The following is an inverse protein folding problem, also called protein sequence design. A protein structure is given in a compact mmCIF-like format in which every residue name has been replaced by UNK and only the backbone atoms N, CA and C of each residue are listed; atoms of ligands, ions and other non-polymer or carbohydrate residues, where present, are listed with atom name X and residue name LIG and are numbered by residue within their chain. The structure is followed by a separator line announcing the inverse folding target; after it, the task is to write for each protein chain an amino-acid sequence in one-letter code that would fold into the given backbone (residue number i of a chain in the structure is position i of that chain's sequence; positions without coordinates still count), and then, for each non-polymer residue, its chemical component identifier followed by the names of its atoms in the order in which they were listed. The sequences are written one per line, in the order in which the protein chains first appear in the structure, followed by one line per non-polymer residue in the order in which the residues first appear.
data_IF_595866433303
#
_entry.id   IF_595866433303
#
_cell.length_a   1.000
_cell.length_b   1.000
_cell.length_c   1.000
_cell.angle_alpha   90.00
_cell.angle_beta   90.00
_cell.angle_gamma   90.00
#
_symmetry.space_group_name_H-M   'P 1'
#
loop_
_entity.id
_entity.type
_entity.pdbx_description
1 polymer ?
#
# COMPACT_ATOMS: atom_id res chain seq x y z
N UNK A 1 56.89 7.27 -0.36
CA UNK A 1 55.74 8.49 0.00
C UNK A 1 55.79 9.44 -0.81
N UNK A 2 54.68 9.69 -0.91
CA UNK A 2 53.74 10.14 -2.08
C UNK A 2 53.22 9.91 -3.60
N UNK A 3 52.33 9.04 -3.24
CA UNK A 3 51.53 8.64 -4.60
C UNK A 3 50.63 9.82 -4.83
N UNK A 4 50.45 10.22 -6.03
CA UNK A 4 49.67 11.09 -6.80
C UNK A 4 48.58 10.15 -7.47
N UNK A 5 47.12 10.98 -6.67
CA UNK A 5 46.02 10.66 -7.87
C UNK A 5 45.31 11.83 -8.80
N UNK A 6 46.09 12.03 -9.47
CA UNK A 6 45.67 12.81 -10.47
C UNK A 6 44.22 12.81 -11.07
N UNK A 7 43.56 13.70 -11.04
CA UNK A 7 41.98 12.98 -12.09
C UNK A 7 41.66 12.98 -13.14
N UNK A 8 40.49 12.24 -13.25
CA UNK A 8 40.09 12.64 -14.63
C UNK A 8 38.70 11.45 -14.26
N UNK A 9 37.70 12.35 -14.51
CA UNK A 9 36.41 11.45 -14.59
C UNK A 9 35.60 12.34 -15.37
N UNK A 10 35.93 12.31 -16.91
CA UNK A 10 35.39 13.25 -17.98
C UNK A 10 33.93 12.98 -18.19
N UNK A 11 33.46 14.01 -17.72
CA UNK A 11 31.72 14.71 -18.06
C UNK A 11 31.84 14.23 -19.75
N UNK A 12 30.32 13.39 -19.95
CA UNK A 12 29.96 13.55 -21.26
C UNK A 12 29.28 12.43 -21.89
N UNK A 13 27.81 12.28 -22.09
CA UNK A 13 27.08 11.42 -22.75
C UNK A 13 25.53 11.02 -22.78
N UNK A 14 24.99 12.30 -22.46
CA UNK A 14 23.73 12.77 -23.10
C UNK A 14 23.65 13.01 -24.71
N UNK A 15 22.91 11.55 -25.00
CA UNK A 15 22.43 12.10 -25.84
C UNK A 15 20.86 10.72 -26.52
N UNK A 16 19.51 11.58 -26.35
CA UNK A 16 18.57 11.47 -26.85
C UNK A 16 18.15 9.73 -26.99
N UNK A 17 16.66 9.47 -26.76
CA UNK A 17 15.82 8.99 -27.00
C UNK A 17 14.30 9.17 -26.58
N UNK A 18 13.88 10.94 -26.82
CA UNK A 18 12.58 10.96 -26.89
C UNK A 18 12.49 11.16 -27.93
N UNK A 19 11.29 9.63 -28.67
CA UNK A 19 10.44 10.09 -29.42
C UNK A 19 9.30 8.86 -29.24
N UNK A 20 7.85 9.70 -29.12
CA UNK A 20 6.56 9.05 -28.95
C UNK A 20 6.50 8.26 -27.80
N UNK A 21 5.80 8.76 -26.99
CA UNK A 21 4.65 7.81 -26.17
C UNK A 21 4.46 7.26 -25.14
N UNK A 22 3.90 7.96 -24.10
CA UNK A 22 3.39 7.23 -22.69
C UNK A 22 4.79 7.22 -21.51
N UNK A 23 3.91 8.18 -20.59
CA UNK A 23 5.19 7.89 -19.25
C UNK A 23 4.25 7.48 -18.17
N UNK A 24 4.94 7.49 -17.09
CA UNK A 24 3.98 6.10 -16.51
C UNK A 24 4.39 5.80 -14.36
N UNK A 25 3.57 5.22 -13.84
CA UNK A 25 3.75 5.80 -12.41
C UNK A 25 3.79 4.65 -11.82
N UNK A 26 4.73 4.55 -10.38
CA UNK A 26 4.65 2.93 -9.45
C UNK A 26 5.03 3.12 -8.04
N UNK A 27 4.53 2.43 -7.07
CA UNK A 27 4.64 2.03 -5.85
C UNK A 27 5.22 1.39 -5.07
N UNK A 28 6.29 1.66 -4.16
CA UNK A 28 7.08 0.38 -4.10
C UNK A 28 7.38 0.75 -2.40
N UNK A 29 7.66 -0.28 -2.05
CA UNK A 29 7.75 -0.94 -0.68
C UNK A 29 8.99 -1.61 -0.41
N UNK A 30 10.03 -0.85 0.28
CA UNK A 30 10.82 -2.01 1.24
C UNK A 30 10.26 -2.69 2.48
N UNK A 31 10.29 -3.48 2.54
CA UNK A 31 9.75 -4.66 3.41
C UNK A 31 11.28 -5.03 4.47
N UNK A 32 11.03 -3.44 5.40
CA UNK A 32 11.94 -3.69 6.88
C UNK A 32 11.59 -4.86 7.84
N UNK A 33 11.97 -4.65 8.86
CA UNK A 33 11.51 -6.02 9.86
C UNK A 33 9.66 -5.68 9.94
N UNK A 34 9.04 -6.64 9.88
CA UNK A 34 8.05 -7.11 10.29
C UNK A 34 7.93 -7.75 11.13
N UNK A 35 6.78 -7.49 12.54
CA UNK A 35 7.12 -7.95 13.46
C UNK A 35 5.51 -8.52 14.10
N UNK A 36 4.98 -9.30 13.37
CA UNK A 36 3.54 -9.70 13.67
C UNK A 36 2.97 -11.31 14.32
N UNK A 37 1.90 -11.70 14.46
CA UNK A 37 1.41 -12.77 14.80
C UNK A 37 0.72 -13.64 13.80
N UNK A 38 0.92 -14.87 13.75
CA UNK A 38 0.27 -15.82 12.00
C UNK A 38 -0.30 -16.57 13.14
N UNK A 39 -1.60 -16.71 12.68
CA UNK A 39 -2.34 -18.49 13.39
C UNK A 39 -2.52 -19.29 12.41
N UNK A 40 -1.58 -20.09 12.58
CA UNK A 40 -1.45 -20.97 11.13
C UNK A 40 -2.78 -22.17 11.45
N UNK A 41 -3.77 -22.39 12.28
CA UNK A 41 -5.06 -22.43 12.66
C UNK A 41 -6.05 -21.99 11.57
N UNK A 42 -6.46 -20.70 11.44
CA UNK A 42 -6.86 -19.69 10.29
C UNK A 42 -6.44 -19.70 9.45
N UNK A 43 -5.99 -20.73 8.26
CA UNK A 43 -5.98 -20.42 6.73
C UNK A 43 -7.19 -19.57 6.79
N UNK A 44 -6.51 -18.51 5.76
CA UNK A 44 -8.20 -17.81 5.20
C UNK A 44 -8.38 -18.86 4.04
N UNK A 45 -10.08 -18.49 3.91
CA UNK A 45 -10.50 -19.55 2.70
C UNK A 45 -10.33 -19.60 1.71
N UNK A 46 -9.43 -20.10 0.69
CA UNK A 46 -9.25 -20.73 -0.49
C UNK A 46 -7.98 -21.48 -0.35
N UNK A 47 -8.31 -23.61 -0.47
CA UNK A 47 -8.25 -24.49 -0.57
C UNK A 47 -6.55 -24.40 -1.04
N UNK A 48 -5.65 -25.03 -0.24
CA UNK A 48 -4.66 -26.30 -0.59
C UNK A 48 -3.50 -26.44 0.90
N UNK A 49 -3.22 -27.08 1.25
CA UNK A 49 -1.72 -27.84 1.74
C UNK A 49 -1.09 -27.46 3.26
N UNK A 50 -1.59 -28.08 4.09
CA UNK A 50 -0.70 -28.63 5.33
C UNK A 50 0.57 -28.19 5.95
N UNK A 51 1.46 -28.00 6.93
CA UNK A 51 0.92 -28.72 8.40
C UNK A 51 1.81 -27.90 9.46
N UNK A 52 0.97 -27.83 10.82
CA UNK A 52 1.83 -27.94 11.70
C UNK A 52 2.47 -26.62 12.30
N UNK A 53 2.54 -25.83 13.40
CA UNK A 53 3.08 -25.64 14.63
C UNK A 53 2.62 -25.53 15.67
N UNK A 54 2.52 -25.76 16.94
CA UNK A 54 1.69 -25.62 18.10
C UNK A 54 2.45 -24.88 19.03
N UNK A 55 2.07 -23.79 19.46
CA UNK A 55 2.87 -22.87 20.71
C UNK A 55 1.12 -22.22 21.19
N UNK A 56 1.29 -22.31 22.19
CA UNK A 56 0.00 -21.38 23.02
C UNK A 56 0.32 -20.31 23.90
N UNK A 57 1.21 -19.38 23.23
CA UNK A 57 2.30 -18.11 23.29
C UNK A 57 2.54 -18.10 22.47
N UNK A 58 2.09 -16.61 21.59
CA UNK A 58 2.43 -15.53 20.36
C UNK A 58 3.77 -16.41 19.93
N UNK A 59 3.79 -16.22 19.14
CA UNK A 59 5.59 -16.62 17.70
C UNK A 59 5.57 -15.01 17.10
N UNK A 60 5.97 -14.09 17.55
CA UNK A 60 7.13 -12.86 16.69
C UNK A 60 7.67 -14.07 15.67
N UNK A 61 6.88 -13.38 14.06
CA UNK A 61 7.67 -13.34 13.26
C UNK A 61 8.27 -12.56 12.77
N UNK A 62 9.95 -12.94 12.45
CA UNK A 62 10.90 -11.86 11.92
C UNK A 62 10.01 -11.69 10.45
N UNK A 63 9.85 -10.80 9.43
CA UNK A 63 9.55 -10.91 8.03
C UNK A 63 10.98 -9.71 7.67
N UNK A 64 11.62 -10.14 6.81
CA UNK A 64 12.82 -9.72 6.17
C UNK A 64 12.40 -9.92 4.35
N UNK A 65 13.84 -9.51 3.67
CA UNK A 65 13.85 -9.62 2.17
C UNK A 65 13.94 -11.32 2.06
N UNK A 66 15.12 -11.72 2.39
CA UNK A 66 15.52 -13.06 2.49
C UNK A 66 13.96 -14.55 2.64
N UNK A 67 12.91 -14.08 3.71
CA UNK A 67 12.24 -14.57 3.98
C UNK A 67 10.31 -14.24 3.77
N UNK A 68 10.28 -13.11 2.29
CA UNK A 68 9.09 -12.26 2.41
C UNK A 68 8.03 -13.20 1.77
N UNK A 69 8.81 -13.87 0.88
CA UNK A 69 8.05 -14.97 -0.34
C UNK A 69 7.53 -16.56 0.87
N UNK A 70 7.98 -16.62 1.95
CA UNK A 70 7.92 -17.58 2.93
C UNK A 70 6.13 -17.36 3.67
N UNK A 71 5.85 -15.72 3.42
CA UNK A 71 4.89 -15.31 4.74
C UNK A 71 3.84 -14.87 3.86
N UNK A 72 4.46 -13.75 2.77
CA UNK A 72 3.59 -13.39 1.93
C UNK A 72 3.57 -13.90 0.32
N UNK A 73 2.18 -13.67 -0.31
CA UNK A 73 2.17 -13.68 -1.78
C UNK A 73 1.65 -12.34 -2.53
N UNK A 74 1.88 -12.56 -3.67
CA UNK A 74 2.12 -11.58 -4.34
C UNK A 74 0.32 -11.98 -5.62
N UNK A 75 -0.31 -10.63 -6.09
CA UNK A 75 -1.91 -10.93 -6.64
C UNK A 75 -1.60 -9.70 -7.78
N UNK A 76 -2.50 -9.87 -8.67
CA UNK A 76 -2.45 -8.15 -9.34
C UNK A 76 -1.92 -8.63 -10.05
N UNK A 77 -1.07 -6.80 -10.21
CA UNK A 77 0.11 -5.95 -10.64
C UNK A 77 1.49 -6.50 -9.99
N UNK A 78 1.76 -6.54 -8.86
CA UNK A 78 1.93 -6.71 -8.55
C UNK A 78 3.92 -7.96 -8.32
N UNK A 79 5.02 -7.23 -8.26
CA UNK A 79 6.03 -8.28 -7.99
C UNK A 79 6.75 -8.41 -6.74
N UNK A 80 7.97 -8.85 -6.67
CA UNK A 80 9.00 -9.03 -5.36
C UNK A 80 10.56 -8.94 -6.46
N UNK A 81 11.13 -8.00 -5.69
CA UNK A 81 12.54 -8.51 -5.93
C UNK A 81 13.33 -8.81 -5.10
N UNK A 82 13.49 -10.27 -4.75
CA UNK A 82 14.80 -11.04 -3.74
C UNK A 82 16.16 -10.40 -3.38
N UNK A 83 16.64 -10.20 -4.48
CA UNK A 83 17.76 -8.84 -4.01
C UNK A 83 18.26 -7.64 -3.43
N UNK A 84 17.02 -7.11 -3.50
CA UNK A 84 17.09 -5.79 -3.21
C UNK A 84 15.42 -5.39 -2.00
N UNK A 85 14.85 -6.71 -1.98
CA UNK A 85 13.62 -6.63 -0.84
C UNK A 85 12.46 -5.58 -1.10
N UNK A 86 12.29 -5.37 -2.56
CA UNK A 86 11.81 -4.32 -3.16
C UNK A 86 10.45 -5.17 -3.38
N UNK A 87 9.06 -4.93 -3.02
CA UNK A 87 7.64 -4.97 -3.32
C UNK A 87 7.42 -3.97 -4.15
N UNK A 88 7.34 -4.40 -5.63
CA UNK A 88 6.21 -3.16 -6.61
C UNK A 88 4.96 -3.72 -6.20
N UNK A 89 4.21 -2.60 -5.66
CA UNK A 89 2.96 -3.01 -5.54
C UNK A 89 2.13 -2.38 -7.28
N UNK A 90 2.17 -1.91 -7.84
CA UNK A 90 2.11 -1.24 -9.63
C UNK A 90 3.42 -1.26 -10.26
N UNK A 91 3.59 -1.97 -10.96
CA UNK A 91 5.22 -1.68 -12.09
C UNK A 91 4.43 -0.26 -12.95
N UNK A 92 5.19 0.40 -13.14
CA UNK A 92 5.53 1.94 -14.12
C UNK A 92 4.77 1.50 -15.10
N UNK A 93 3.46 1.33 -15.46
CA UNK A 93 2.74 1.07 -16.38
C UNK A 93 1.59 1.92 -16.47
N UNK A 94 0.60 1.97 -17.65
CA UNK A 94 -0.23 3.20 -18.03
C UNK A 94 -1.86 2.21 -18.41
N UNK A 95 -1.31 1.30 -17.54
CA UNK A 95 -2.90 0.35 -17.35
C UNK A 95 -4.00 0.35 -15.87
N UNK A 96 -5.30 0.40 -15.89
CA UNK A 96 -5.86 0.11 -14.71
C UNK A 96 -5.46 -0.81 -14.45
N UNK A 97 -5.13 -0.76 -12.95
CA UNK A 97 -4.56 -2.10 -12.80
C UNK A 97 -4.55 -1.70 -11.02
N UNK A 98 -4.22 -2.80 -10.22
CA UNK A 98 -4.46 -2.92 -9.05
C UNK A 98 -3.25 -4.11 -8.37
N UNK A 99 -2.19 -3.99 -7.55
CA UNK A 99 -1.12 -5.13 -7.16
C UNK A 99 -1.28 -5.17 -5.52
N UNK A 100 -0.85 -6.30 -4.78
CA UNK A 100 -0.98 -6.52 -3.83
C UNK A 100 0.00 -7.50 -3.25
N UNK A 101 0.15 -7.15 -2.35
CA UNK A 101 1.00 -8.24 -1.66
C UNK A 101 0.89 -8.56 -0.07
N UNK A 102 -0.27 -9.58 0.00
CA UNK A 102 -0.63 -10.57 1.26
C UNK A 102 -0.07 -11.14 1.90
N UNK A 103 -0.29 -11.48 3.37
CA UNK A 103 0.02 -12.60 4.10
C UNK A 103 -0.86 -13.83 4.22
N UNK A 104 -0.07 -14.82 3.72
CA UNK A 104 -0.42 -15.89 3.50
C UNK A 104 -1.56 -16.41 4.52
N UNK A 105 -1.27 -16.10 5.65
CA UNK A 105 -2.15 -16.56 6.97
C UNK A 105 -2.31 -15.35 7.72
N UNK A 106 -3.72 -15.25 8.21
CA UNK A 106 -3.88 -14.34 8.87
C UNK A 106 -3.73 -13.80 10.78
N UNK A 107 -3.65 -12.36 10.52
CA UNK A 107 -3.17 -12.03 11.96
C UNK A 107 -4.21 -12.22 13.11
N UNK A 108 -4.01 -12.72 14.30
CA UNK A 108 -4.59 -12.62 15.19
C UNK A 108 -4.80 -10.89 15.93
N UNK A 109 -5.81 -9.97 15.98
CA UNK A 109 -5.74 -8.71 16.15
C UNK A 109 -6.22 -8.46 17.98
N UNK A 110 -6.49 -9.64 18.44
CA UNK A 110 -5.84 -9.53 19.76
C UNK A 110 -4.38 -9.36 20.14
N UNK A 111 -3.72 -9.43 19.21
CA UNK A 111 -1.69 -9.19 19.35
C UNK A 111 -1.79 -8.02 18.95
N UNK A 112 -0.61 -7.77 19.35
CA UNK A 112 -0.11 -6.63 18.35
C UNK A 112 1.12 -7.02 18.08
N UNK A 113 1.27 -6.07 16.93
CA UNK A 113 2.53 -6.25 15.67
C UNK A 113 2.83 -4.98 15.36
N UNK A 114 3.78 -5.00 14.66
CA UNK A 114 4.69 -3.59 14.32
C UNK A 114 4.87 -4.18 12.49
N UNK A 115 5.57 -3.03 12.36
CA UNK A 115 5.78 -3.24 10.35
C UNK A 115 6.76 -1.69 10.53
N UNK A 116 8.18 -2.17 9.91
CA UNK A 116 8.66 -0.97 9.64
C UNK A 116 9.28 -1.16 8.41
N UNK A 117 9.46 -0.15 7.39
CA UNK A 117 9.92 -0.77 5.73
C UNK A 117 10.45 1.25 5.15
N UNK A 118 10.33 1.35 4.24
CA UNK A 118 10.41 2.47 3.55
C UNK A 118 10.16 2.35 2.29
N UNK A 119 9.03 3.68 2.00
CA UNK A 119 7.91 3.52 0.78
C UNK A 119 8.79 4.35 -0.36
N UNK A 120 8.54 4.19 -1.78
CA UNK A 120 8.66 5.17 -2.93
C UNK A 120 7.50 5.26 -3.24
N UNK A 121 7.74 6.29 -4.08
CA UNK A 121 6.75 6.77 -5.11
C UNK A 121 7.69 7.43 -6.52
N UNK A 122 7.36 6.94 -7.65
CA UNK A 122 8.04 7.06 -8.36
C UNK A 122 6.78 7.75 -9.36
N UNK A 123 7.29 9.42 -10.28
CA UNK A 123 6.56 9.80 -10.82
C UNK A 123 6.50 9.43 -12.54
N UNK A 124 5.47 9.64 -12.78
CA UNK A 124 6.02 9.53 -14.89
C UNK A 124 6.69 10.53 -15.50
N UNK A 125 6.72 11.44 -14.72
CA UNK A 125 8.02 12.03 -15.39
C UNK A 125 8.73 12.90 -14.13
N UNK A 126 9.94 12.40 -14.24
CA UNK A 126 11.22 12.91 -13.29
C UNK A 126 10.97 14.60 -13.73
N UNK A 127 10.70 15.28 -14.43
CA UNK A 127 10.56 16.94 -14.77
C UNK A 127 9.16 17.33 -14.30
N UNK A 128 8.56 16.67 -13.94
CA UNK A 128 6.86 16.74 -13.58
C UNK A 128 6.68 16.46 -12.51
N UNK A 129 6.53 16.95 -11.01
CA UNK A 129 6.43 16.01 -10.40
C UNK A 129 4.99 15.96 -9.67
N UNK A 130 3.75 16.86 -10.14
CA UNK A 130 2.27 16.98 -9.68
C UNK A 130 1.80 16.25 -11.40
N UNK A 131 2.20 16.04 -12.14
CA UNK A 131 1.49 15.16 -13.03
C UNK A 131 2.22 13.48 -13.21
N UNK A 132 1.11 12.74 -12.66
CA UNK A 132 0.67 11.73 -11.83
C UNK A 132 2.01 10.77 -11.23
N UNK A 133 1.77 10.98 -10.16
CA UNK A 133 2.21 9.92 -8.58
C UNK A 133 1.05 9.04 -7.99
N UNK A 134 -0.48 9.19 -8.60
CA UNK A 134 -0.96 8.42 -8.51
C UNK A 134 -1.01 7.13 -8.83
N UNK A 135 -2.16 6.37 -8.25
CA UNK A 135 -3.07 6.91 -7.35
C UNK A 135 -2.89 6.76 -5.42
N UNK A 136 -1.57 5.54 -5.67
CA UNK A 136 -1.27 5.42 -4.16
C UNK A 136 -0.85 4.06 -3.45
N UNK A 137 -1.13 4.15 -2.29
CA UNK A 137 -0.68 3.05 -1.71
C UNK A 137 -1.64 3.00 -0.13
N UNK A 138 -1.73 1.79 0.04
CA UNK A 138 -2.78 1.17 1.35
C UNK A 138 -2.20 0.15 1.98
N UNK A 139 -1.97 0.25 3.37
CA UNK A 139 -1.79 -1.12 4.24
C UNK A 139 -3.24 -1.13 5.10
N UNK A 140 -3.45 -2.54 4.68
CA UNK A 140 -5.21 -2.69 4.70
C UNK A 140 -5.09 -4.13 5.60
N UNK A 141 -5.83 -4.28 6.66
CA UNK A 141 -6.50 -5.16 6.84
C UNK A 141 -8.30 -5.26 6.53
N UNK A 142 -7.85 -6.79 6.48
CA UNK A 142 -9.32 -7.41 5.72
C UNK A 142 -9.81 -8.37 5.98
N UNK A 143 -11.26 -8.14 6.22
CA UNK A 143 -11.89 -9.82 6.07
C UNK A 143 -11.81 -10.84 4.92
N UNK A 144 -12.38 -11.67 5.54
CA UNK A 144 -12.87 -12.99 4.05
C UNK A 144 -11.49 -13.21 3.32
N UNK A 145 -11.65 -13.04 1.96
CA UNK A 145 -10.88 -13.87 1.32
C UNK A 145 -9.60 -12.88 0.20
N UNK A 146 -8.32 -13.61 1.12
CA UNK A 146 -7.20 -12.68 0.87
C UNK A 146 -6.18 -12.32 -0.88
N UNK A 147 -6.95 -13.60 -1.65
CA UNK A 147 -7.00 -13.38 -2.84
C UNK A 147 -7.59 -12.30 -3.73
N UNK A 148 -8.23 -11.30 -2.90
CA UNK A 148 -9.28 -10.62 -3.67
C UNK A 148 -8.40 -9.22 -3.33
N UNK A 149 -8.20 -8.71 -5.15
CA UNK A 149 -7.82 -7.37 -5.14
C UNK A 149 -8.66 -6.44 -5.56
N UNK A 150 -8.68 -5.46 -4.57
CA UNK A 150 -9.54 -4.50 -4.57
C UNK A 150 -9.43 -3.54 -5.52
N UNK A 151 -10.36 -2.63 -6.14
CA UNK A 151 -10.55 -1.94 -7.26
C UNK A 151 -9.48 -0.99 -7.96
N UNK A 152 -8.92 -0.78 -8.58
CA UNK A 152 -8.24 0.53 -9.23
C UNK A 152 -8.60 1.83 -8.89
N UNK A 153 -7.59 2.84 -9.46
CA UNK A 153 -8.25 3.92 -9.28
C UNK A 153 -8.25 4.74 -8.15
N UNK A 154 -9.26 5.39 -7.83
CA UNK A 154 -9.43 5.80 -6.12
C UNK A 154 -9.49 4.93 -5.15
N UNK A 155 -9.68 3.66 -5.82
CA UNK A 155 -10.06 2.39 -4.55
C UNK A 155 -8.48 2.31 -4.19
N UNK A 156 -7.42 2.52 -4.79
CA UNK A 156 -5.91 2.20 -4.50
C UNK A 156 -5.96 0.96 -3.82
N UNK A 157 -6.63 -0.03 -4.54
CA UNK A 157 -6.24 -1.81 -4.75
C UNK A 157 -7.18 -2.69 -3.43
N UNK A 158 -8.19 -1.42 -2.83
CA UNK A 158 -9.02 -1.69 -1.63
C UNK A 158 -10.57 -1.85 -1.23
N UNK A 159 -10.75 -0.61 -2.80
CA UNK A 159 -11.87 -0.08 -2.57
C UNK A 159 -12.89 -1.45 -3.42
N UNK A 160 -14.05 -1.73 -2.73
CA UNK A 160 -14.70 -3.06 -3.06
C UNK A 160 -14.61 -4.07 -1.85
N UNK A 161 -13.58 -3.68 -0.80
CA UNK A 161 -13.45 -5.08 -0.10
C UNK A 161 -14.27 -4.58 1.05
N UNK A 162 -15.21 -5.62 1.84
CA UNK A 162 -15.85 -5.05 2.53
C UNK A 162 -15.22 -5.39 4.04
N UNK A 163 -15.75 -4.14 4.94
CA UNK A 163 -14.57 -4.39 6.24
C UNK A 163 -13.11 -4.06 6.10
N UNK A 164 -12.72 -4.09 4.93
CA UNK A 164 -11.30 -3.24 4.77
C UNK A 164 -11.04 -1.88 5.71
N UNK A 165 -9.88 -1.61 6.36
CA UNK A 165 -9.29 -0.60 7.03
C UNK A 165 -7.66 -0.82 7.14
N UNK A 166 -6.98 0.78 7.58
CA UNK A 166 -6.10 0.55 7.22
C UNK A 166 -5.51 2.13 7.22
N UNK A 167 -4.24 2.01 6.98
CA UNK A 167 -3.78 3.06 6.43
C UNK A 167 -3.81 3.46 4.65
N UNK A 168 -3.65 4.28 4.62
CA UNK A 168 -3.68 4.96 3.23
C UNK A 168 -2.28 6.22 2.77
N UNK A 169 -1.71 5.86 1.91
CA UNK A 169 -0.81 7.52 1.48
C UNK A 169 -1.76 7.26 -0.09
N UNK A 170 -2.15 8.69 -0.37
CA UNK A 170 -3.38 8.83 -1.20
C UNK A 170 -2.32 10.21 -2.12
N UNK A 171 -1.82 9.63 -3.38
CA UNK A 171 -1.35 10.72 -3.89
C UNK A 171 -2.21 11.27 -5.20
N UNK A 172 -3.25 11.15 -5.49
CA UNK A 172 -3.97 12.01 -6.46
C UNK A 172 -5.37 12.04 -5.52
N UNK A 173 -5.85 13.29 -6.26
CA UNK A 173 -7.05 14.14 -5.72
C UNK A 173 -8.24 13.90 -6.44
N UNK A 174 -8.99 12.91 -5.98
CA UNK A 174 -10.15 13.12 -6.66
C UNK A 174 -11.41 13.39 -5.99
N UNK A 175 -12.13 14.70 -6.47
CA UNK A 175 -13.16 15.14 -5.95
C UNK A 175 -14.63 14.79 -6.22
N UNK A 176 -14.93 13.73 -6.34
CA UNK A 176 -16.04 12.83 -6.67
C UNK A 176 -16.03 11.81 -5.70
N UNK A 177 -17.22 10.90 -5.77
CA UNK A 177 -17.62 10.06 -5.27
C UNK A 177 -17.67 8.81 -6.56
N UNK A 178 -17.23 7.75 -6.12
CA UNK A 178 -17.39 6.66 -7.09
C UNK A 178 -17.30 5.34 -6.11
N UNK A 179 -18.56 4.38 -6.15
CA UNK A 179 -19.23 3.34 -5.68
C UNK A 179 -17.91 2.24 -6.38
N UNK A 180 -17.78 1.35 -5.41
CA UNK A 180 -16.78 0.25 -5.46
C UNK A 180 -15.47 1.24 -5.72
N UNK A 181 -15.36 2.00 -5.43
CA UNK A 181 -14.09 2.57 -5.39
C UNK A 181 -13.24 3.59 -4.50
N UNK A 182 -14.17 4.81 -4.11
CA UNK A 182 -13.48 5.69 -2.70
C UNK A 182 -14.74 6.80 -2.98
N UNK A 183 -15.19 6.93 -1.65
CA UNK A 183 -15.59 8.52 -1.53
C UNK A 183 -14.58 9.57 -2.02
N UNK A 184 -14.95 11.07 -2.07
CA UNK A 184 -14.03 11.85 -2.32
C UNK A 184 -13.22 12.71 -1.64
N UNK A 185 -12.14 12.33 -1.71
CA UNK A 185 -10.65 13.19 -1.03
C UNK A 185 -11.16 14.38 -0.12
N UNK A 186 -10.86 14.07 1.19
CA UNK A 186 -11.22 15.26 2.40
C UNK A 186 -10.08 16.60 1.92
N UNK A 187 -8.80 16.34 1.45
CA UNK A 187 -8.04 17.45 1.30
C UNK A 187 -7.09 17.27 -0.07
N UNK A 188 -6.38 18.12 -0.50
CA UNK A 188 -5.70 17.58 -1.99
C UNK A 188 -4.36 17.46 -1.56
N UNK A 189 -3.93 16.15 -2.14
CA UNK A 189 -2.69 15.13 -2.03
C UNK A 189 -1.42 15.56 -2.63
N UNK A 190 -0.62 15.37 -1.61
CA UNK A 190 -0.47 13.96 -1.44
C UNK A 190 -0.56 14.13 -0.10
N UNK A 191 -1.42 13.35 0.89
CA UNK A 191 -1.36 12.59 2.12
C UNK A 191 -1.03 11.36 2.47
N UNK A 192 -0.97 11.30 3.59
CA UNK A 192 -1.59 10.23 4.69
C UNK A 192 -2.49 10.56 5.67
N UNK A 193 -3.34 9.08 5.82
CA UNK A 193 -4.86 8.71 6.60
C UNK A 193 -4.95 7.52 7.15
N UNK A 194 -5.60 7.43 7.98
CA UNK A 194 -6.51 6.74 8.20
C UNK A 194 -7.82 5.81 6.96
N UNK A 195 -8.03 4.83 6.73
CA UNK A 195 -8.96 4.85 5.67
C UNK A 195 -9.75 3.77 6.43
N UNK A 196 -11.47 3.22 6.38
CA UNK A 196 -11.78 2.48 6.16
C UNK A 196 -13.30 1.90 4.71
N UNK A 197 -13.63 1.16 4.46
CA UNK A 197 -14.07 0.63 3.83
C UNK A 197 -15.80 0.85 4.16
N UNK A 198 -16.30 1.22 3.88
CA UNK A 198 -18.15 1.43 4.16
C UNK A 198 -19.23 1.48 2.73
N UNK A 199 -20.52 0.57 3.33
CA UNK A 199 -21.26 -0.06 2.05
C UNK A 199 -21.82 2.02 1.47
N UNK A 200 -21.80 2.36 0.75
CA UNK A 200 -22.32 3.59 -0.06
C UNK A 200 -22.98 3.59 -0.71
N UNK A 201 -24.26 2.74 -0.78
CA UNK A 201 -25.13 2.36 -2.12
C UNK A 201 -25.58 3.75 -2.83
N UNK A 202 -26.06 4.34 -1.89
CA UNK A 202 -26.39 5.74 -2.29
C UNK A 202 -25.73 6.53 -3.05
N UNK A 203 -24.31 6.05 -3.92
CA UNK A 203 -23.61 6.59 -4.55
C UNK A 203 -23.18 5.64 -5.92
N UNK A 204 -24.29 4.94 -6.15
CA UNK A 204 -24.05 3.52 -7.39
C UNK A 204 -22.87 2.57 -7.37
N UNK A 205 -22.77 2.33 -7.91
CA UNK A 205 -21.85 0.80 -8.16
C UNK A 205 -20.54 0.98 -8.92
N UNK A 206 -19.71 0.47 -8.65
CA UNK A 206 -18.36 0.04 -9.66
C UNK A 206 -18.53 -0.38 -10.95
N UNK A 207 -18.11 -0.09 -12.04
CA UNK A 207 -18.28 -0.31 -13.02
C UNK A 207 -18.02 -2.00 -13.58
N UNK A 208 -18.71 -2.61 -14.62
CA UNK A 208 -18.32 -3.97 -15.00
C UNK A 208 -17.18 -4.60 -15.33
N UNK A 209 -15.95 -3.62 -15.45
CA UNK A 209 -14.32 -3.65 -16.00
C UNK A 209 -13.56 -3.01 -14.84
N UNK A 210 -14.53 -2.95 -13.56
CA UNK A 210 -13.57 -3.24 -12.75
C UNK A 210 -13.04 -4.31 -12.30
N UNK A 211 -12.13 -4.72 -11.21
CA UNK A 211 -11.89 -5.61 -10.13
C UNK A 211 -13.17 -6.25 -9.72
N UNK A 212 -13.98 -5.65 -8.65
CA UNK A 212 -14.90 -6.35 -8.46
C UNK A 212 -15.92 -5.60 -8.44
N UNK A 213 -16.72 -6.03 -9.53
CA UNK A 213 -17.76 -4.83 -10.14
C UNK A 213 -18.72 -5.22 -9.67
N UNK A 214 -20.06 -4.12 -9.83
CA UNK A 214 -21.17 -4.13 -8.78
C UNK A 214 -21.15 -3.46 -7.96
N UNK A 215 -19.74 -3.45 -7.15
CA UNK A 215 -19.95 -3.27 -5.86
C UNK A 215 -20.12 -1.86 -5.23
N UNK A 216 -21.33 -1.53 -3.90
CA UNK A 216 -20.85 -0.10 -3.41
C UNK A 216 -20.01 -0.04 -2.50
N UNK A 217 -19.13 -0.84 -2.35
CA UNK A 217 -18.11 -0.93 -0.89
C UNK A 217 -17.43 -0.02 -1.74
N UNK A 218 -17.00 1.08 -1.02
CA UNK A 218 -15.97 2.14 -1.16
C UNK A 218 -15.15 2.94 0.63
N UNK A 219 -13.68 2.69 -0.71
CA UNK A 219 -12.85 3.57 0.45
C UNK A 219 -13.53 4.85 1.04
N UNK A 220 -13.43 5.38 2.66
CA UNK A 220 -13.65 6.30 2.96
C UNK A 220 -12.35 6.66 3.76
N UNK A 221 -11.78 8.22 3.58
CA UNK A 221 -10.78 8.38 4.51
C UNK A 221 -11.12 8.95 5.57
N UNK A 222 -10.62 8.56 7.10
CA UNK A 222 -11.37 9.00 8.09
C UNK A 222 -9.75 9.45 8.96
N UNK A 223 -10.45 10.21 10.37
CA UNK A 223 -9.56 10.94 11.18
C UNK A 223 -8.76 11.80 9.97
N UNK A 224 -7.97 13.05 10.52
CA UNK A 224 -7.58 14.25 10.05
C UNK A 224 -5.84 13.99 9.08
N UNK A 225 -6.44 14.13 7.90
CA UNK A 225 -5.40 13.47 7.11
C UNK A 225 -4.07 14.63 6.90
N UNK A 226 -3.15 14.33 6.82
CA UNK A 226 -1.55 14.72 6.95
C UNK A 226 -0.72 15.11 5.48
N UNK A 227 -1.40 16.48 4.65
CA UNK A 227 -0.75 16.84 3.66
C UNK A 227 0.82 17.30 3.88
N UNK A 228 1.48 16.64 2.87
CA UNK A 228 2.82 16.84 2.44
C UNK A 228 3.02 17.29 1.02
N UNK A 229 4.33 17.04 0.30
CA UNK A 229 4.65 17.96 -1.09
C UNK A 229 4.98 16.66 -1.95
N UNK A 230 4.69 16.69 -3.20
CA UNK A 230 5.02 16.13 -4.30
C UNK A 230 6.42 16.03 -3.96
N UNK A 231 7.16 17.18 -3.76
CA UNK A 231 8.93 17.42 -3.79
C UNK A 231 9.45 16.61 -2.44
N UNK A 232 8.97 15.79 -1.82
CA UNK A 232 8.84 15.38 -0.52
C UNK A 232 9.57 14.10 -1.36
N UNK A 233 8.51 12.84 -2.31
CA UNK A 233 9.49 11.82 -3.11
C UNK A 233 10.45 12.18 -3.85
N UNK A 234 11.03 13.18 -3.85
CA UNK A 234 12.56 13.50 -4.45
C UNK A 234 12.47 12.91 -5.74
N UNK A 235 11.45 13.16 -6.63
CA UNK A 235 10.93 13.00 -8.12
C UNK A 235 11.62 11.00 -8.39
N UNK A 236 11.11 10.57 -7.24
CA UNK A 236 11.62 8.94 -7.03
C UNK A 236 12.31 8.15 -6.59
N UNK A 237 13.64 8.82 -6.83
CA UNK A 237 14.93 9.16 -5.57
C UNK A 237 15.04 8.66 -4.44
N UNK A 238 13.64 8.75 -3.83
CA UNK A 238 13.97 9.14 -2.01
C UNK A 238 13.00 7.91 -1.60
N UNK A 239 13.69 7.05 -0.81
CA UNK A 239 12.66 6.34 0.07
C UNK A 239 12.61 6.90 1.56
N UNK A 240 10.91 7.08 1.73
CA UNK A 240 10.45 7.29 2.67
C UNK A 240 10.62 7.07 3.79
N UNK A 241 10.78 6.63 5.29
CA UNK A 241 10.55 5.86 6.26
C UNK A 241 9.38 5.83 6.29
N UNK A 242 8.80 4.73 6.69
CA UNK A 242 7.32 4.09 7.10
C UNK A 242 7.45 3.06 7.93
N UNK A 243 6.23 3.22 9.45
CA UNK A 243 5.69 2.26 10.27
C UNK A 243 4.75 2.50 10.51
N UNK A 244 3.98 1.07 10.99
CA UNK A 244 2.65 0.83 11.71
C UNK A 244 3.16 -0.41 12.65
N UNK A 245 2.34 0.50 14.09
CA UNK A 245 2.44 -0.35 14.98
C UNK A 245 0.94 -0.48 15.59
N UNK A 246 0.49 -1.59 16.41
CA UNK A 246 -0.78 -1.89 16.32
C UNK A 246 -0.83 -2.57 17.79
N UNK A 247 -1.30 -2.32 18.81
CA UNK A 247 -1.56 -2.56 20.15
C UNK A 247 -2.94 -3.36 20.48
N UNK A 248 -3.18 -4.93 20.58
CA UNK A 248 -3.77 -5.93 20.99
C UNK A 248 -4.85 -5.42 21.60
N UNK A 249 -4.52 -5.41 22.82
CA UNK A 249 -5.13 -4.83 23.94
C UNK A 249 -6.29 -3.53 23.87
N UNK A 250 -5.61 -2.35 22.97
CA UNK A 250 -6.46 -0.98 23.09
C UNK A 250 -7.03 -1.29 21.58
N UNK A 251 -6.70 -1.78 20.70
CA UNK A 251 -6.79 -1.86 19.08
C UNK A 251 -6.87 -0.90 18.50
N UNK A 252 -5.51 -0.16 19.29
CA UNK A 252 -5.29 1.01 18.42
C UNK A 252 -3.75 0.80 17.46
N UNK A 253 -4.36 1.51 16.42
CA UNK A 253 -3.07 1.82 15.11
C UNK A 253 -2.01 2.83 15.76
N UNK A 254 -1.25 2.92 14.76
CA UNK A 254 -0.38 4.01 14.63
C UNK A 254 0.89 4.02 13.41
N UNK A 255 0.19 4.95 12.50
CA UNK A 255 1.24 4.98 11.28
C UNK A 255 2.41 6.19 11.91
N UNK A 256 3.78 6.11 11.14
CA UNK A 256 4.80 7.23 10.77
C UNK A 256 5.08 6.98 9.63
N UNK A 257 4.83 7.82 9.06
CA UNK A 257 5.73 8.55 7.66
C UNK A 257 7.03 9.97 7.94
N UNK A 258 8.15 9.37 7.49
CA UNK A 258 9.11 11.04 7.54
C UNK A 258 9.14 11.30 6.22
N UNK A 259 8.78 12.50 6.08
CA UNK A 259 9.23 13.37 5.05
C UNK A 259 10.32 14.41 5.21
N UNK A 260 11.34 14.77 4.80
CA UNK A 260 12.43 15.47 4.80
C UNK A 260 12.55 15.63 6.57
N UNK A 261 12.38 16.88 7.32
CA UNK A 261 12.45 16.94 8.58
C UNK A 261 11.52 16.65 9.27
N UNK A 262 10.65 16.28 8.50
CA UNK A 262 9.15 15.88 9.12
C UNK A 262 8.27 14.48 9.44
N UNK A 263 8.24 14.39 10.59
CA UNK A 263 7.50 12.95 11.31
C UNK A 263 6.08 13.04 11.02
N UNK A 264 5.12 12.55 9.92
CA UNK A 264 4.00 12.81 10.26
C UNK A 264 3.49 11.31 10.86
N UNK A 265 2.73 11.60 11.73
CA UNK A 265 2.15 10.43 12.85
C UNK A 265 0.88 10.50 13.31
N UNK A 266 -0.29 9.82 13.25
CA UNK A 266 -1.63 9.68 14.26
C UNK A 266 -2.03 7.83 14.36
N UNK A 267 -3.08 8.34 15.40
CA UNK A 267 -3.28 7.11 15.84
C UNK A 267 -4.57 6.83 16.00
N UNK A 268 -5.19 5.67 15.23
CA UNK A 268 -6.67 5.18 15.57
C UNK A 268 -7.17 4.15 16.13
N UNK A 269 -8.59 4.35 16.80
CA UNK A 269 -8.63 3.36 17.35
C UNK A 269 -9.76 2.72 16.20
N UNK A 270 -9.46 1.13 16.14
CA UNK A 270 -9.95 0.07 15.22
C UNK A 270 -10.96 -0.84 15.75
N UNK A 271 -11.20 -0.75 17.45
CA UNK A 271 -12.22 -1.75 17.48
C UNK A 271 -13.86 -2.14 17.22
N UNK A 272 -14.41 -1.05 16.55
CA UNK A 272 -15.31 -1.31 15.70
C UNK A 272 -15.23 -2.18 14.20
N UNK A 273 -14.10 -2.13 13.29
CA UNK A 273 -13.72 -2.42 12.59
C UNK A 273 -13.59 -4.07 12.75
N UNK A 274 -12.77 -4.61 14.09
CA UNK A 274 -12.29 -6.00 14.44
C UNK A 274 -13.43 -7.13 14.74
N UNK A 275 -13.81 -7.76 14.13
CA UNK A 275 -14.36 -8.61 14.64
C UNK A 275 -14.35 -9.46 15.79
N UNK A 276 -15.06 -8.96 16.95
CA UNK A 276 -15.40 -9.56 18.17
C UNK A 276 -15.17 -10.73 18.49
N UNK A 277 -15.77 -12.10 17.85
CA UNK A 277 -15.70 -13.43 17.76
C UNK A 277 -14.52 -13.53 16.75
N UNK A 278 -13.65 -14.46 16.56
CA UNK A 278 -12.66 -15.06 15.78
C UNK A 278 -11.83 -13.49 15.44
N UNK A 279 -10.96 -12.68 16.13
CA UNK A 279 -10.11 -11.36 15.51
C UNK A 279 -9.38 -11.76 14.50
N UNK A 280 -9.73 -12.18 13.38
CA UNK A 280 -8.62 -12.65 12.03
C UNK A 280 -8.46 -12.19 11.09
N UNK A 281 -7.83 -10.98 10.55
CA UNK A 281 -7.60 -9.99 9.86
C UNK A 281 -6.52 -10.42 8.72
N UNK A 282 -6.78 -10.34 7.72
CA UNK A 282 -5.45 -10.35 6.66
C UNK A 282 -5.14 -9.35 6.33
N UNK A 283 -3.58 -9.08 6.32
CA UNK A 283 -2.79 -7.55 5.90
C UNK A 283 -2.38 -8.00 4.72
N UNK A 284 -2.49 -6.44 4.34
CA UNK A 284 -2.36 -6.82 2.42
C UNK A 284 -1.55 -5.17 2.25
N UNK A 285 -0.88 -5.00 1.44
CA UNK A 285 -0.16 -3.84 0.80
C UNK A 285 -0.39 -3.63 -0.63
N UNK A 286 -0.90 -2.84 -0.70
CA UNK A 286 -2.00 -2.59 -2.11
C UNK A 286 -1.26 -1.30 -2.83
N UNK A 287 -1.22 -1.74 -4.19
CA UNK A 287 -1.57 -0.05 -5.20
C UNK A 287 -2.42 0.04 -5.69
N UNK A 288 -2.62 0.82 -7.08
CA UNK A 288 -3.53 1.01 -8.10
C UNK A 288 -2.83 1.76 -8.66
N UNK A 289 -3.03 1.61 -10.19
CA UNK A 289 -3.34 2.70 -11.07
C UNK A 289 -4.16 2.80 -11.75
N UNK A 290 -5.12 3.85 -11.92
CA UNK A 290 -5.78 4.58 -13.04
C UNK A 290 -4.96 5.80 -13.88
N UNK A 291 -4.51 5.66 -15.42
CA UNK A 291 -4.80 6.76 -16.36
C UNK A 291 -6.20 7.45 -16.08
N UNK A 292 -6.65 8.42 -15.20
CA UNK A 292 -7.45 9.52 -15.49
C UNK A 292 -6.86 9.81 -17.17
N UNK A 293 -7.27 9.50 -17.65
CA UNK A 293 -7.20 9.72 -19.19
C UNK A 293 -7.78 11.02 -19.43
N UNK A 294 -7.74 12.59 -19.18
CA UNK A 294 -8.94 13.43 -18.88
C UNK A 294 -7.51 14.66 -18.16
N UNK A 295 -6.25 15.23 -18.64
CA UNK A 295 -6.28 16.31 -18.61
C UNK A 295 -5.59 16.82 -20.06
N UNK A 296 -6.92 17.10 -21.06
CA UNK A 296 -6.31 17.76 -22.31
C UNK A 296 -6.49 19.51 -21.48
#
# INVERSE_FOLDING_TARGET
MKDKFSGNLIRRGASKLFRNGILLFSTFLIVGTFTGYDNKGVQADANNVSASQSGADGTTIPINQDNFLKYFELAGASSYDAKTGIVTLIPRTNSKDSGIAYLKSNMDMSKSFSMAGAIQVIPSDPNDQTRGVGDGMTFAFRPGDPTKVGNFGQGIGVGGIEGAFGTVIDTYYNNWNQGGRSLMDPVHSPYISFFKNIDKSGIGKSDSTDRIPNSTISKSVIGTPQAFRYSDFGKGEIWLPFSISYDGNTKEMTYSLTVGDKILTSTNNFSTEIPTADPYMNFAMAGAGDLAAGSM
#
